data_IF_228878966297
#
_entry.id   IF_228878966297
#
_cell.length_a   1.000
_cell.length_b   1.000
_cell.length_c   1.000
_cell.angle_alpha   90.00
_cell.angle_beta   90.00
_cell.angle_gamma   90.00
#
_symmetry.space_group_name_H-M   'P 1'
#
loop_
_entity.id
_entity.type
_entity.pdbx_description
1 polymer ?
#
# COMPACT_ATOMS: atom_id res chain seq x y z
N UNK A 1 8.95 6.63 -24.37
CA UNK A 1 7.86 6.49 -23.40
C UNK A 1 8.40 5.54 -22.58
N UNK A 2 8.71 5.19 -21.12
CA UNK A 2 8.76 3.83 -20.89
C UNK A 2 7.27 3.41 -20.03
N UNK A 3 7.28 2.17 -19.96
CA UNK A 3 5.53 2.41 -19.78
C UNK A 3 5.76 1.16 -18.44
N UNK A 4 4.73 1.66 -17.28
CA UNK A 4 5.00 0.66 -16.28
C UNK A 4 4.97 -0.72 -16.60
N UNK A 5 5.47 -1.54 -15.72
CA UNK A 5 5.57 -3.41 -15.93
C UNK A 5 4.32 -3.36 -15.23
N UNK A 6 3.76 -4.85 -16.37
CA UNK A 6 2.35 -5.13 -15.74
C UNK A 6 2.88 -5.93 -14.52
N UNK A 7 2.57 -5.63 -13.25
CA UNK A 7 3.13 -6.51 -12.09
C UNK A 7 1.50 -6.84 -11.82
N UNK A 8 1.42 -8.11 -11.33
CA UNK A 8 0.11 -8.50 -11.38
C UNK A 8 -0.27 -8.57 -9.55
N UNK A 9 -1.26 -7.55 -9.74
CA UNK A 9 -2.48 -6.67 -8.81
C UNK A 9 -1.73 -5.45 -8.17
N UNK A 10 -0.59 -5.00 -8.78
CA UNK A 10 -0.60 -3.11 -9.22
C UNK A 10 -0.91 -2.33 -9.75
N UNK A 11 -1.60 -1.60 -9.40
CA UNK A 11 -1.73 -0.77 -10.35
C UNK A 11 -1.08 0.86 -10.30
N UNK A 12 0.19 0.54 -11.06
CA UNK A 12 0.82 2.07 -11.39
C UNK A 12 0.25 3.33 -11.69
N UNK A 13 -0.78 4.07 -10.83
CA UNK A 13 -1.76 4.76 -11.12
C UNK A 13 -1.53 6.12 -9.44
N UNK A 14 -1.44 7.26 -9.86
CA UNK A 14 -0.97 8.05 -9.08
C UNK A 14 -2.75 8.23 -8.14
N UNK A 15 -2.57 7.98 -7.21
CA UNK A 15 -3.79 7.32 -6.03
C UNK A 15 -3.95 5.98 -5.80
N UNK A 16 -3.33 5.26 -6.40
CA UNK A 16 -3.18 3.90 -6.27
C UNK A 16 -2.95 2.98 -4.98
N UNK A 17 -3.71 2.32 -4.29
CA UNK A 17 -3.54 1.95 -3.27
C UNK A 17 -2.37 0.26 -3.71
N UNK A 18 -1.57 0.37 -2.40
CA UNK A 18 -0.04 -0.80 -2.56
C UNK A 18 0.19 -1.08 -1.33
N UNK A 19 0.99 -1.99 -0.79
CA UNK A 19 1.51 -1.82 0.10
C UNK A 19 3.53 -1.92 0.06
N UNK A 20 3.66 -0.90 0.61
CA UNK A 20 5.10 -0.86 0.69
C UNK A 20 6.40 -1.62 2.00
N UNK A 21 7.69 -1.96 2.00
CA UNK A 21 8.54 -1.88 2.81
C UNK A 21 8.82 -1.25 3.07
N UNK A 22 9.17 -0.92 4.80
CA UNK A 22 10.13 0.15 5.38
C UNK A 22 11.38 -0.72 5.89
N UNK A 23 12.22 0.57 6.04
CA UNK A 23 13.73 -0.26 6.12
C UNK A 23 13.50 -0.72 7.75
N UNK A 24 12.10 -1.04 8.47
CA UNK A 24 12.45 -2.17 9.57
C UNK A 24 11.57 -3.70 9.12
N UNK A 25 11.99 -3.64 8.15
CA UNK A 25 11.44 -4.87 6.71
C UNK A 25 9.96 -5.23 7.45
N UNK A 26 9.48 -4.30 7.39
CA UNK A 26 7.67 -4.10 7.73
C UNK A 26 6.82 -3.49 6.48
N UNK A 27 5.91 -4.28 6.58
CA UNK A 27 4.75 -4.26 5.46
C UNK A 27 4.03 -3.07 6.18
N UNK A 28 3.61 -1.63 5.31
CA UNK A 28 2.21 -0.85 5.30
C UNK A 28 2.16 -0.59 4.10
N UNK A 29 0.45 -0.15 4.50
CA UNK A 29 -0.50 0.29 3.51
C UNK A 29 0.61 2.01 2.80
N UNK A 30 0.74 1.72 1.72
CA UNK A 30 0.79 3.00 1.22
C UNK A 30 -0.14 3.03 -0.23
N UNK A 31 0.06 4.63 -1.07
CA UNK A 31 -0.26 5.08 -1.68
C UNK A 31 0.60 5.47 -3.14
N UNK A 32 0.53 5.72 -4.36
CA UNK A 32 1.35 5.69 -5.27
C UNK A 32 0.60 7.86 -5.27
N UNK A 33 1.77 8.63 -4.76
CA UNK A 33 1.61 10.24 -4.97
C UNK A 33 2.28 10.54 -6.56
N UNK A 34 3.08 10.23 -6.98
CA UNK A 34 3.72 10.13 -7.82
C UNK A 34 4.34 8.88 -8.98
N UNK A 35 4.67 9.39 -10.25
CA UNK A 35 5.18 8.36 -10.97
C UNK A 35 5.90 9.52 -11.67
N UNK A 36 7.66 8.79 -11.84
CA UNK A 36 8.51 9.42 -12.63
C UNK A 36 8.80 7.89 -13.76
N UNK A 37 8.79 8.28 -14.99
CA UNK A 37 8.87 7.46 -15.97
C UNK A 37 9.83 7.36 -16.55
N UNK A 38 10.73 8.10 -16.78
CA UNK A 38 12.26 8.48 -16.63
C UNK A 38 13.06 7.79 -15.97
N UNK A 39 13.21 7.75 -15.13
CA UNK A 39 13.89 7.08 -13.99
C UNK A 39 13.27 5.78 -13.44
N UNK A 40 11.90 5.53 -13.70
CA UNK A 40 11.04 4.47 -13.84
C UNK A 40 10.74 4.08 -12.24
N UNK A 41 10.67 5.26 -11.60
CA UNK A 41 10.25 5.26 -10.18
C UNK A 41 8.54 5.77 -9.87
N UNK A 42 8.34 5.02 -8.30
CA UNK A 42 7.22 5.41 -7.72
C UNK A 42 7.33 6.26 -6.83
N UNK A 43 6.79 7.74 -6.41
CA UNK A 43 7.00 8.34 -4.56
C UNK A 43 5.56 7.33 -3.98
N UNK A 44 6.01 7.04 -2.72
CA UNK A 44 5.03 6.35 -2.11
C UNK A 44 5.07 7.05 -0.75
N UNK A 45 3.47 7.72 -0.71
CA UNK A 45 3.36 7.22 0.64
C UNK A 45 2.29 6.60 1.93
N UNK A 46 3.15 6.83 2.31
CA UNK A 46 2.77 6.00 3.58
C UNK A 46 1.69 6.39 4.67
N UNK A 47 0.19 5.51 3.62
CA UNK A 47 -1.17 6.24 4.96
C UNK A 47 -0.76 6.39 5.89
N UNK A 48 -0.41 5.79 6.69
CA UNK A 48 -0.02 5.62 8.21
C UNK A 48 0.84 6.71 8.97
N UNK A 49 1.84 7.54 8.02
CA UNK A 49 2.77 8.47 8.24
C UNK A 49 2.34 9.48 7.82
N UNK A 50 3.53 10.80 8.03
CA UNK A 50 3.28 11.89 7.62
C UNK A 50 4.14 12.30 6.14
N UNK A 51 3.74 12.95 5.51
CA UNK A 51 4.44 13.06 3.85
C UNK A 51 6.11 13.17 3.60
N UNK A 52 6.37 13.71 4.76
CA UNK A 52 7.79 13.82 5.57
C UNK A 52 8.70 12.48 5.16
N UNK A 53 8.59 11.49 5.19
CA UNK A 53 8.31 9.96 4.85
C UNK A 53 7.76 9.48 3.59
N UNK A 54 7.84 10.21 2.40
CA UNK A 54 7.29 9.83 1.74
C UNK A 54 8.54 9.56 0.87
N UNK A 55 9.14 8.45 -0.18
CA UNK A 55 10.04 7.53 -0.73
C UNK A 55 10.03 7.29 -1.74
N UNK A 56 10.95 7.72 -2.76
CA UNK A 56 10.64 7.07 -4.17
C UNK A 56 11.38 5.74 -4.39
N UNK A 57 10.41 4.51 -5.11
CA UNK A 57 10.80 3.32 -5.15
C UNK A 57 11.30 3.23 -6.78
N UNK A 58 11.68 2.20 -7.38
CA UNK A 58 11.53 1.96 -8.25
C UNK A 58 10.64 0.84 -8.38
N UNK A 59 9.88 0.97 -9.51
CA UNK A 59 7.89 0.48 -10.15
C UNK A 59 8.52 -1.13 -9.56
N UNK A 60 10.21 -2.13 -10.01
CA UNK A 60 10.15 -3.38 -10.22
C UNK A 60 10.72 -3.78 -8.65
N UNK A 61 10.68 -2.76 -8.24
CA UNK A 61 11.45 -3.24 -6.71
C UNK A 61 10.90 -4.21 -5.74
N UNK A 62 11.18 -5.25 -5.03
CA UNK A 62 10.32 -6.31 -4.64
C UNK A 62 10.25 -6.20 -2.93
N UNK A 63 10.28 -4.44 -3.07
CA UNK A 63 9.79 -4.06 -1.67
C UNK A 63 8.29 -3.02 -1.96
N UNK A 64 7.73 -3.54 -3.05
CA UNK A 64 6.13 -3.28 -3.44
C UNK A 64 5.51 -4.57 -3.75
N UNK A 65 5.09 -4.35 -3.12
CA UNK A 65 2.93 -5.97 -3.18
C UNK A 65 2.14 -5.40 -3.82
N UNK A 66 1.40 -6.11 -4.47
CA UNK A 66 0.27 -5.83 -4.23
C UNK A 66 -0.45 -5.80 -2.96
N UNK A 67 -1.95 -4.55 -2.73
CA UNK A 67 -3.17 -4.17 -1.98
C UNK A 67 -3.71 -5.61 -2.12
N UNK A 68 -4.03 -6.50 -1.43
CA UNK A 68 -5.21 -7.53 -1.36
C UNK A 68 -6.07 -6.77 -1.91
N UNK A 69 -6.62 -6.97 -3.32
CA UNK A 69 -8.08 -5.74 -3.56
C UNK A 69 -9.14 -7.04 -2.87
N UNK A 70 -9.49 -7.19 -1.68
CA UNK A 70 -10.77 -7.84 -1.51
C UNK A 70 -11.64 -7.67 -2.35
N UNK A 71 -11.72 -9.14 -3.20
CA UNK A 71 -12.74 -8.34 -4.43
C UNK A 71 -14.43 -8.97 -4.25
N UNK A 72 -15.09 -7.69 -4.60
CA UNK A 72 -16.44 -7.53 -3.97
C UNK A 72 -17.15 -8.32 -4.67
N UNK A 73 -16.35 -9.38 -5.21
CA UNK A 73 -17.25 -10.35 -6.01
C UNK A 73 -17.80 -11.40 -4.93
N UNK A 74 -17.56 -11.02 -3.67
CA UNK A 74 -18.61 -11.64 -2.47
C UNK A 74 -19.57 -10.20 -2.13
N UNK A 75 -20.31 -9.28 -2.96
CA UNK A 75 -21.25 -8.66 -2.79
C UNK A 75 -22.85 -9.14 -2.96
N UNK A 76 -22.44 -10.58 -2.57
CA UNK A 76 -23.74 -11.20 -2.34
C UNK A 76 -24.40 -10.93 -0.70
N UNK A 77 -24.80 -9.57 -0.70
CA UNK A 77 -25.34 -8.84 0.53
C UNK A 77 -26.67 -10.26 0.71
N UNK A 78 -26.29 -11.31 1.73
CA UNK A 78 -27.17 -11.70 2.30
C UNK A 78 -27.00 -11.43 3.53
N UNK A 79 -28.11 -10.78 4.18
CA UNK A 79 -28.39 -10.03 5.83
C UNK A 79 -28.43 -11.27 6.54
N UNK A 80 -27.51 -12.09 7.47
CA UNK A 80 -28.10 -13.15 8.28
C UNK A 80 -26.61 -13.18 8.82
N UNK A 81 -26.56 -12.04 10.24
CA UNK A 81 -26.22 -12.84 11.28
C UNK A 81 -24.69 -13.81 11.50
N UNK A 82 -23.97 -13.11 11.94
CA UNK A 82 -23.04 -14.07 13.18
C UNK A 82 -21.82 -13.27 13.25
N UNK A 83 -20.95 -12.53 14.31
CA UNK A 83 -19.95 -12.84 14.86
C UNK A 83 -19.01 -13.67 14.99
N UNK A 84 -17.62 -13.72 15.26
CA UNK A 84 -17.15 -13.46 16.53
C UNK A 84 -16.03 -12.34 16.51
N UNK A 85 -16.19 -10.97 17.08
CA UNK A 85 -15.36 -10.40 17.47
C UNK A 85 -13.91 -11.21 18.28
N UNK A 86 -13.14 -10.77 17.46
CA UNK A 86 -11.50 -11.06 17.58
C UNK A 86 -10.80 -9.86 17.78
N UNK A 87 -11.18 -8.74 18.69
CA UNK A 87 -10.20 -7.61 19.29
C UNK A 87 -8.66 -8.38 18.83
N UNK A 88 -7.70 -7.35 18.90
CA UNK A 88 -6.82 -7.07 19.72
C UNK A 88 -6.36 -5.14 19.45
N UNK A 89 -6.31 -4.38 20.38
CA UNK A 89 -5.84 -3.49 20.90
C UNK A 89 -5.57 -2.28 19.57
N UNK A 90 -6.28 -1.13 19.81
CA UNK A 90 -5.91 0.18 19.88
C UNK A 90 -4.68 -0.10 21.10
N UNK A 91 -3.55 0.17 20.80
CA UNK A 91 -2.32 0.70 21.87
C UNK A 91 -1.53 1.46 20.69
N UNK A 92 -1.61 2.68 20.99
CA UNK A 92 -0.14 3.92 20.93
C UNK A 92 0.63 2.95 20.90
N UNK A 93 1.60 3.02 19.75
CA UNK A 93 3.19 3.22 20.10
C UNK A 93 3.66 3.68 18.54
N UNK A 94 4.23 4.94 18.51
CA UNK A 94 5.40 5.94 18.47
C UNK A 94 6.63 4.60 17.70
N UNK A 95 7.08 4.54 16.72
CA UNK A 95 8.07 4.98 16.11
C UNK A 95 7.94 6.00 14.89
N UNK A 96 8.55 7.20 15.99
CA UNK A 96 9.95 7.57 15.91
C UNK A 96 10.44 8.27 14.71
N UNK A 97 9.89 9.88 15.21
CA UNK A 97 10.35 11.07 14.56
C UNK A 97 11.81 11.23 15.54
N UNK A 98 12.90 10.77 15.28
CA UNK A 98 14.21 11.09 14.87
C UNK A 98 15.58 10.44 14.83
#
# INVERSE_FOLDING_TARGET
MKTPPDRSGITFEVGAKLEARDHHKNWYTATIEKIDYDKERVLIHYLQWSRRHDEWFQWNSPYLRPKERVSLRRQGLNPTRSQPVQKTSDVHRCYFFK
#
